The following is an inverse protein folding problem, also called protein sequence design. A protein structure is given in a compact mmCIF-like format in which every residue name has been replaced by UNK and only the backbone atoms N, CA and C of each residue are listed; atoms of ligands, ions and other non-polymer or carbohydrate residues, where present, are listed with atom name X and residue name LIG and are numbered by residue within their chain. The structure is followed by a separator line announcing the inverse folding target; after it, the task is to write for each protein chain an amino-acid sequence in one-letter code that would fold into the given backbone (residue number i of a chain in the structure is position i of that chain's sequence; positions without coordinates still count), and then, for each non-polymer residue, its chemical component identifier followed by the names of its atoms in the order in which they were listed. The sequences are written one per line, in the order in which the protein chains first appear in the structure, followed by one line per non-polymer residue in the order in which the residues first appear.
data_IF_975190034334
#
_entry.id   IF_975190034334
#
_cell.length_a   1.000
_cell.length_b   1.000
_cell.length_c   1.000
_cell.angle_alpha   90.00
_cell.angle_beta   90.00
_cell.angle_gamma   90.00
#
_symmetry.space_group_name_H-M   'P 1'
#
loop_
_entity.id
_entity.type
_entity.pdbx_description
1 polymer ?
#
# COMPACT_ATOMS: atom_id res chain seq x y z
N UNK A 1 -11.33 0.75 -15.21
CA UNK A 1 -10.91 1.63 -14.23
C UNK A 1 -9.16 0.76 -13.66
N UNK A 2 -8.53 2.04 -13.72
CA UNK A 2 -6.90 1.28 -13.67
C UNK A 2 -6.54 0.56 -12.15
N UNK A 3 -6.79 -0.69 -12.21
CA UNK A 3 -6.04 -1.38 -10.87
C UNK A 3 -4.73 -1.69 -11.29
N UNK A 4 -4.09 -0.77 -10.80
CA UNK A 4 -2.90 -0.73 -11.41
C UNK A 4 -2.25 -0.01 -9.52
N UNK A 5 -0.92 -1.18 -9.60
CA UNK A 5 -0.39 -0.74 -8.20
C UNK A 5 0.59 -0.46 -9.26
N UNK A 6 1.21 1.09 -8.63
CA UNK A 6 2.47 1.74 -9.18
C UNK A 6 3.29 1.53 -7.66
N UNK A 7 4.58 1.22 -7.70
CA UNK A 7 5.93 1.31 -7.06
C UNK A 7 6.74 2.45 -7.49
N UNK A 8 6.59 3.36 -6.13
CA UNK A 8 7.44 4.74 -6.71
C UNK A 8 8.68 4.79 -6.26
N UNK A 9 8.64 3.62 -5.67
CA UNK A 9 10.26 3.46 -5.21
C UNK A 9 10.31 2.25 -3.71
N UNK A 10 11.42 1.04 -4.26
CA UNK A 10 11.48 -0.25 -3.02
C UNK A 10 12.63 -0.35 -2.92
N UNK A 11 13.39 -0.85 -1.52
CA UNK A 11 13.93 -1.93 -2.09
C UNK A 11 14.15 -2.91 -1.44
N UNK A 12 12.84 -3.53 -1.60
CA UNK A 12 12.68 -5.06 -1.53
C UNK A 12 12.84 -5.87 -3.07
N UNK A 13 13.16 -6.73 -2.81
CA UNK A 13 13.20 -7.97 -3.77
C UNK A 13 12.01 -8.17 -4.40
N UNK A 14 12.14 -8.73 -5.69
CA UNK A 14 11.00 -9.18 -6.85
C UNK A 14 9.61 -9.63 -6.46
N UNK A 15 10.39 -10.84 -5.37
CA UNK A 15 9.16 -12.14 -4.68
C UNK A 15 8.41 -11.16 -3.33
N UNK A 16 9.40 -10.54 -2.45
CA UNK A 16 8.98 -9.83 -1.84
C UNK A 16 7.34 -8.32 -1.95
N UNK A 17 8.25 -8.11 -2.97
CA UNK A 17 7.42 -7.19 -3.94
C UNK A 17 5.90 -7.34 -3.71
N UNK A 18 6.16 -8.86 -4.89
CA UNK A 18 4.98 -9.28 -5.43
C UNK A 18 3.92 -9.40 -4.24
N UNK A 19 4.68 -10.49 -3.39
CA UNK A 19 3.80 -10.77 -2.00
C UNK A 19 2.75 -9.37 -1.17
N UNK A 20 3.88 -8.09 -1.36
CA UNK A 20 3.19 -7.07 -0.48
C UNK A 20 2.13 -6.62 -1.81
N UNK A 21 2.37 -6.48 -2.63
CA UNK A 21 1.34 -6.34 -3.52
C UNK A 21 -0.40 -6.54 -3.63
N UNK A 22 0.24 -8.64 -3.79
CA UNK A 22 -0.88 -9.26 -3.60
C UNK A 22 -1.64 -9.01 -2.32
N UNK A 23 -0.86 -8.76 -1.22
CA UNK A 23 -1.11 -9.07 0.39
C UNK A 23 -2.26 -7.73 0.46
N UNK A 24 -1.64 -6.57 -0.23
CA UNK A 24 -2.68 -5.41 -0.24
C UNK A 24 -3.72 -5.17 -1.10
N UNK A 25 -3.80 -5.76 -2.32
CA UNK A 25 -4.94 -6.00 -2.82
C UNK A 25 -6.03 -6.94 -2.17
N UNK A 26 -5.57 -7.95 -1.31
CA UNK A 26 -6.35 -8.64 -0.89
C UNK A 26 -7.00 -7.99 0.28
N UNK A 27 -5.87 -7.17 1.18
CA UNK A 27 -7.07 -5.80 2.12
C UNK A 27 -7.76 -5.32 1.43
N UNK A 28 -7.37 -4.54 0.35
CA UNK A 28 -8.93 -3.28 -0.06
C UNK A 28 -9.66 -4.52 -0.72
N UNK A 29 -9.36 -5.63 -1.11
CA UNK A 29 -11.26 -6.54 -0.82
C UNK A 29 -11.65 -6.78 0.26
N UNK A 30 -10.81 -7.03 1.32
CA UNK A 30 -11.66 -7.33 2.23
C UNK A 30 -11.79 -6.56 3.44
N UNK A 31 -11.30 -5.42 3.53
CA UNK A 31 -11.26 -3.90 4.41
C UNK A 31 -11.82 -2.73 4.07
N UNK A 32 -13.06 -2.39 4.37
CA UNK A 32 -12.50 -0.59 3.98
C UNK A 32 -12.40 0.44 4.38
N UNK A 33 -11.87 0.15 5.71
CA UNK A 33 -11.25 0.77 7.12
C UNK A 33 -9.29 0.90 7.00
N UNK A 34 -8.66 1.62 6.82
CA UNK A 34 -7.54 2.15 6.42
C UNK A 34 -6.45 1.38 7.59
N UNK A 35 -7.17 1.31 8.83
CA UNK A 35 -6.54 1.10 9.98
C UNK A 35 -6.32 -0.55 9.68
N UNK A 36 -7.55 -1.07 9.29
CA UNK A 36 -7.77 -2.51 9.58
C UNK A 36 -7.14 -3.48 8.06
N UNK A 37 -6.91 -2.37 7.17
CA UNK A 37 -5.79 -2.67 5.81
C UNK A 37 -4.85 -2.47 6.50
N UNK A 38 -3.98 -1.70 7.52
CA UNK A 38 -2.69 -1.38 7.38
C UNK A 38 -2.49 -2.42 8.31
N UNK A 39 -3.37 -3.17 9.44
CA UNK A 39 -3.21 -4.38 10.46
C UNK A 39 -2.89 -5.48 9.58
N UNK A 40 -4.00 -5.59 8.52
CA UNK A 40 -3.53 -6.89 7.89
C UNK A 40 -2.63 -7.15 7.35
N UNK A 41 -1.77 -6.08 6.37
CA UNK A 41 -0.99 -6.05 5.81
C UNK A 41 0.33 -6.38 6.79
N UNK A 42 0.51 -5.69 7.77
CA UNK A 42 1.29 -6.06 8.89
C UNK A 42 1.18 -7.01 9.27
N UNK A 43 0.30 -7.66 9.51
CA UNK A 43 -0.01 -9.24 10.24
C UNK A 43 1.00 -10.28 9.42
N UNK A 44 0.39 -10.05 7.67
CA UNK A 44 1.35 -10.45 7.36
C UNK A 44 2.64 -10.97 6.69
N UNK A 45 2.69 -9.72 6.77
CA UNK A 45 4.36 -9.70 6.55
C UNK A 45 5.21 -9.83 7.67
N UNK A 46 4.70 -9.82 8.60
CA UNK A 46 5.40 -10.20 10.52
C UNK A 46 5.58 -11.86 10.34
N UNK A 47 4.33 -12.07 9.84
CA UNK A 47 3.93 -13.56 9.85
C UNK A 47 5.31 -14.17 8.74
N UNK A 48 5.48 -13.70 7.30
CA UNK A 48 6.04 -14.14 6.50
C UNK A 48 7.71 -14.10 6.46
N UNK A 49 8.19 -12.88 7.49
CA UNK A 49 9.15 -11.88 7.56
C UNK A 49 9.79 -12.54 8.62
N UNK A 50 9.24 -12.63 9.67
CA UNK A 50 9.21 -12.56 11.44
C UNK A 50 10.60 -11.07 11.91
N UNK A 51 9.66 -10.06 10.89
CA UNK A 51 10.93 -8.87 11.16
C UNK A 51 9.63 -7.80 11.64
N UNK A 52 9.68 -6.95 12.64
CA UNK A 52 9.29 -5.53 13.18
C UNK A 52 8.35 -5.03 11.59
N UNK A 53 7.60 -4.95 11.36
CA UNK A 53 6.58 -4.28 9.91
C UNK A 53 6.07 -3.27 10.37
N UNK A 54 6.32 -1.73 9.96
CA UNK A 54 5.38 -0.65 10.03
C UNK A 54 4.55 -0.85 8.91
N UNK A 55 3.54 -0.32 8.74
CA UNK A 55 2.45 -0.33 7.59
C UNK A 55 1.71 0.98 7.81
N UNK A 56 1.67 1.86 7.08
CA UNK A 56 1.00 3.26 6.71
C UNK A 56 0.15 3.35 5.66
N UNK A 57 -1.40 3.18 5.66
CA UNK A 57 -2.11 2.96 5.24
C UNK A 57 -2.98 4.50 4.79
N UNK A 58 -3.43 5.51 4.05
CA UNK A 58 -3.70 6.90 3.84
C UNK A 58 -4.35 7.35 2.71
N UNK A 59 -5.09 8.14 2.30
CA UNK A 59 -5.38 8.74 0.99
C UNK A 59 -5.05 10.33 0.90
N UNK A 60 -3.96 10.71 1.16
CA UNK A 60 -4.25 12.14 1.69
C UNK A 60 -2.40 12.95 1.17
N UNK A 61 -1.78 11.60 1.72
CA UNK A 61 -0.27 12.29 0.74
C UNK A 61 0.36 12.21 -0.98
N UNK A 62 0.06 14.11 -1.36
CA UNK A 62 0.25 14.05 -2.51
C UNK A 62 -0.91 14.48 -3.20
N UNK A 63 -1.81 15.05 -2.78
CA UNK A 63 -2.37 16.31 -3.99
C UNK A 63 -1.96 17.36 -3.61
N UNK A 64 -0.62 17.51 -4.59
CA UNK A 64 0.00 18.67 -4.97
C UNK A 64 -1.12 19.26 -5.71
N UNK A 65 -2.52 20.24 -4.93
CA UNK A 65 -3.32 21.14 -5.97
C UNK A 65 -2.35 21.57 -7.27
N UNK A 66 -2.16 20.87 -8.19
CA UNK A 66 -2.18 20.97 -9.48
C UNK A 66 -2.99 22.49 -9.56
N UNK A 67 -2.47 23.83 -9.20
CA UNK A 67 -3.09 24.98 -9.68
C UNK A 67 -3.39 24.65 -11.02
N UNK A 68 -4.52 24.82 -11.17
CA UNK A 68 -5.00 25.41 -13.17
C UNK A 68 -4.61 26.73 -12.76
N UNK A 69 -3.83 26.85 -13.73
CA UNK A 69 -3.58 28.56 -13.97
C UNK A 69 -4.90 29.15 -14.80
N UNK A 70 -5.79 29.89 -14.56
CA UNK A 70 -6.91 30.16 -15.28
C UNK A 70 -5.61 31.29 -16.11
N UNK A 71 -6.28 31.48 -17.25
CA UNK A 71 -5.79 32.15 -18.99
C UNK A 71 -6.19 33.86 -18.72
#
# INVERSE_FOLDING_TARGET
MADRVAVLNTEMNSEMLEYAVETTREAFGKYKVETQIAEFIKKRLDEKYAQSWHCVVGTWYGRLSASEEPS
#
